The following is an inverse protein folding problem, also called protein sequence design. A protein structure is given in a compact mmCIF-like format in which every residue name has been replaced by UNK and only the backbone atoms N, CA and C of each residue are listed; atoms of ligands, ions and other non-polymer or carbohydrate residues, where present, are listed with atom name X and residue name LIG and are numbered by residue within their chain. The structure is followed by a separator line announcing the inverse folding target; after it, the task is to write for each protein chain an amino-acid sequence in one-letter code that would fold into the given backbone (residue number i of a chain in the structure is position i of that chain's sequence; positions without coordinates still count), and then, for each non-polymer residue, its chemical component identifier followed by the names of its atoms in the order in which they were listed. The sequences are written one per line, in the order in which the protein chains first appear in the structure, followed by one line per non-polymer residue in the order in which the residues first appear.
data_IF_510409763262
#
_entry.id   IF_510409763262
#
_cell.length_a   1.000
_cell.length_b   1.000
_cell.length_c   1.000
_cell.angle_alpha   90.00
_cell.angle_beta   90.00
_cell.angle_gamma   90.00
#
_symmetry.space_group_name_H-M   'P 1'
#
loop_
_entity.id
_entity.type
_entity.pdbx_description
1 polymer ?
#
# COMPACT_ATOMS: atom_id res chain seq x y z
N UNK A 1 1.65 -8.16 -8.09
CA UNK A 1 2.77 -7.68 -8.30
C UNK A 1 3.03 -6.05 -7.97
N UNK A 2 4.30 -6.05 -7.06
CA UNK A 2 3.96 -4.68 -6.69
C UNK A 2 4.81 -3.93 -8.33
N UNK A 3 4.70 -2.94 -8.53
CA UNK A 3 5.33 -1.68 -9.34
C UNK A 3 5.51 -0.43 -8.87
N UNK A 4 6.48 0.00 -9.37
CA UNK A 4 7.16 1.16 -8.78
C UNK A 4 6.39 2.21 -8.61
N UNK A 5 5.99 3.12 -7.82
CA UNK A 5 5.20 4.02 -7.34
C UNK A 5 5.92 5.31 -8.09
N UNK A 6 4.84 6.56 -8.83
CA UNK A 6 5.10 7.45 -9.51
C UNK A 6 4.92 8.53 -8.23
N UNK A 7 6.12 8.92 -7.56
CA UNK A 7 6.37 10.17 -6.55
C UNK A 7 6.53 11.71 -6.68
N UNK A 8 6.72 12.16 -8.38
CA UNK A 8 7.11 12.99 -8.86
C UNK A 8 6.20 13.70 -9.89
N UNK A 9 4.81 13.36 -9.22
CA UNK A 9 3.45 13.92 -9.42
C UNK A 9 3.24 15.62 -10.06
N UNK A 10 3.36 16.01 -11.18
CA UNK A 10 3.07 17.57 -11.88
C UNK A 10 1.85 18.04 -11.52
N UNK A 11 1.37 19.55 -11.45
CA UNK A 11 0.40 19.62 -11.96
C UNK A 11 -0.28 19.80 -13.01
N UNK A 12 0.36 19.53 -13.91
CA UNK A 12 0.12 19.64 -15.31
C UNK A 12 0.49 18.09 -15.84
N UNK A 13 0.20 16.98 -14.78
CA UNK A 13 0.21 15.21 -14.94
C UNK A 13 -1.39 15.24 -14.83
N UNK A 14 -1.66 14.28 -16.46
CA UNK A 14 -3.26 13.70 -15.88
C UNK A 14 -3.15 12.29 -15.03
N UNK A 15 -4.25 12.43 -14.01
CA UNK A 15 -4.52 11.21 -13.20
C UNK A 15 -4.79 10.13 -14.00
N UNK A 16 -4.13 9.01 -14.76
CA UNK A 16 -5.28 7.88 -15.26
C UNK A 16 -5.49 7.10 -15.04
N UNK A 17 -6.53 5.43 -15.36
CA UNK A 17 -7.05 4.25 -15.11
C UNK A 17 -5.60 3.51 -14.94
N UNK A 18 -4.44 3.50 -15.58
CA UNK A 18 -3.43 2.95 -15.16
C UNK A 18 -2.80 3.03 -13.78
N UNK A 19 -2.50 4.16 -13.64
CA UNK A 19 -2.36 5.23 -12.31
C UNK A 19 -3.35 4.67 -11.36
N UNK A 20 -4.40 4.33 -11.25
CA UNK A 20 -5.33 4.30 -10.45
C UNK A 20 -5.19 2.51 -10.08
N UNK A 21 -5.30 1.91 -11.09
CA UNK A 21 -4.46 0.04 -11.22
C UNK A 21 -3.62 -0.01 -10.41
N UNK A 22 -2.54 0.77 -10.66
CA UNK A 22 -1.42 0.82 -10.38
C UNK A 22 -0.92 1.21 -8.65
N UNK A 23 -1.86 2.31 -7.94
CA UNK A 23 -2.18 2.43 -6.70
C UNK A 23 -2.55 1.39 -5.84
N UNK A 24 -3.95 0.98 -6.59
CA UNK A 24 -4.62 -0.07 -5.98
C UNK A 24 -3.99 -1.56 -6.34
N UNK A 25 -3.03 -1.62 -7.03
CA UNK A 25 -2.30 -3.02 -7.14
C UNK A 25 -1.05 -3.30 -5.99
N UNK A 26 -0.63 -2.11 -5.58
CA UNK A 26 0.27 -1.65 -4.81
C UNK A 26 0.33 -1.82 -3.27
N UNK A 27 -1.16 -1.16 -3.25
CA UNK A 27 -1.53 -1.16 -1.71
C UNK A 27 -1.90 -2.93 -1.13
N UNK A 28 -2.34 -3.21 -2.35
CA UNK A 28 -3.15 -4.91 -2.36
C UNK A 28 -1.71 -5.98 -1.88
N UNK A 29 -0.23 -5.63 -2.69
CA UNK A 29 0.88 -6.50 -2.49
C UNK A 29 1.08 -5.84 -1.24
N UNK A 30 1.15 -4.68 -0.48
CA UNK A 30 1.60 -4.31 0.74
C UNK A 30 0.88 -5.31 1.47
N UNK A 31 -0.61 -5.13 1.90
CA UNK A 31 -1.33 -5.96 2.43
C UNK A 31 -0.89 -7.43 2.77
N UNK A 32 -0.70 -7.99 1.16
CA UNK A 32 -0.44 -9.57 0.92
C UNK A 32 1.35 -9.59 1.73
N UNK A 33 2.06 -8.89 1.83
CA UNK A 33 3.42 -8.97 2.13
C UNK A 33 3.20 -8.52 3.55
N UNK A 34 2.51 -7.73 4.53
CA UNK A 34 2.21 -7.56 5.65
C UNK A 34 1.41 -8.86 6.13
N UNK A 35 0.69 -9.53 6.17
CA UNK A 35 0.41 -10.34 6.43
C UNK A 35 1.33 -11.69 6.38
N UNK A 36 2.61 -11.81 5.50
CA UNK A 36 3.48 -12.99 6.41
C UNK A 36 3.84 -12.50 7.34
N UNK A 37 4.28 -11.18 7.72
CA UNK A 37 5.01 -11.05 8.86
C UNK A 37 4.43 -10.56 10.42
N UNK A 38 2.90 -9.84 10.22
CA UNK A 38 1.77 -9.60 10.84
C UNK A 38 0.64 -10.51 10.73
N UNK A 39 -0.11 -10.13 11.83
CA UNK A 39 -1.63 -11.12 12.36
C UNK A 39 -2.20 -10.22 11.09
N UNK A 40 -3.29 -10.79 10.76
CA UNK A 40 -4.48 -10.13 9.41
C UNK A 40 -4.93 -8.70 10.67
N UNK A 41 -5.31 -7.78 9.72
CA UNK A 41 -5.97 -6.65 10.41
C UNK A 41 -7.20 -5.92 9.38
N UNK A 42 -7.50 -5.06 9.34
CA UNK A 42 -8.73 -4.30 8.90
C UNK A 42 -8.35 -4.09 7.70
N UNK A 43 -8.68 -4.22 6.40
CA UNK A 43 -8.61 -3.82 5.48
C UNK A 43 -9.76 -3.86 4.38
N UNK A 44 -10.20 -2.87 3.40
CA UNK A 44 -11.14 -2.64 2.68
C UNK A 44 -11.18 -3.01 1.70
N UNK A 45 -11.98 -4.09 0.58
CA UNK A 45 -11.59 -4.28 -0.44
C UNK A 45 -12.37 -2.62 -1.37
N UNK A 46 -11.19 -2.57 -2.56
CA UNK A 46 -10.98 -1.67 -3.52
C UNK A 46 -11.37 -2.37 -4.79
N UNK A 47 -12.47 -3.14 -4.76
CA UNK A 47 -12.76 -3.68 -6.08
C UNK A 47 -11.88 -4.25 -7.00
N UNK A 48 -12.78 -4.74 -8.17
CA UNK A 48 -11.64 -4.66 -9.09
C UNK A 48 -11.50 -3.68 -10.19
N UNK A 49 -10.40 -4.36 -11.10
CA UNK A 49 -9.53 -3.42 -11.91
C UNK A 49 -10.30 -2.07 -12.24
N UNK A 50 -10.20 -1.41 -12.98
CA UNK A 50 -10.65 -0.18 -13.80
C UNK A 50 -10.63 -0.51 -15.44
N UNK A 51 -11.77 -0.55 -16.14
CA UNK A 51 -10.70 -0.81 -17.72
C UNK A 51 -11.52 0.77 -18.15
N UNK A 52 -10.96 0.89 -19.61
CA UNK A 52 -11.07 1.80 -20.29
C UNK A 52 -12.93 2.61 -20.51
N UNK A 53 -13.54 1.30 -19.71
CA UNK A 53 -15.15 1.55 -19.87
C UNK A 53 -15.79 2.00 -18.79
N UNK A 54 -15.07 2.10 -17.43
CA UNK A 54 -15.43 2.77 -16.30
C UNK A 54 -15.31 4.38 -16.34
N UNK A 55 -16.54 5.04 -16.25
CA UNK A 55 -16.22 6.16 -16.63
C UNK A 55 -15.90 6.97 -15.06
N UNK A 56 -14.64 7.35 -14.77
CA UNK A 56 -14.59 8.39 -13.60
C UNK A 56 -13.74 7.35 -12.71
N UNK A 57 -13.60 8.77 -11.69
CA UNK A 57 -12.79 7.53 -10.43
C UNK A 57 -13.94 8.57 -9.45
N UNK A 58 -14.59 7.49 -8.42
CA UNK A 58 -15.38 7.76 -7.33
C UNK A 58 -14.56 8.29 -5.96
N UNK A 59 -15.17 9.46 -5.57
CA UNK A 59 -14.68 9.85 -4.46
C UNK A 59 -14.34 8.53 -3.17
N UNK A 60 -15.67 7.87 -3.00
CA UNK A 60 -15.43 6.43 -2.38
C UNK A 60 -14.84 5.43 -2.15
N UNK A 61 -13.86 5.72 -3.41
CA UNK A 61 -12.28 4.65 -4.29
C UNK A 61 -11.56 5.26 -3.66
N UNK A 62 -11.36 6.44 -3.65
CA UNK A 62 -9.91 7.01 -3.16
C UNK A 62 -10.15 7.30 -1.77
N UNK A 63 -11.17 7.47 -1.02
CA UNK A 63 -10.95 7.12 0.23
C UNK A 63 -10.71 5.73 0.58
N UNK A 64 -11.01 5.26 0.54
CA UNK A 64 -10.86 3.47 0.45
C UNK A 64 -8.95 3.28 0.21
N UNK A 65 -8.45 4.13 -0.91
CA UNK A 65 -6.95 4.02 -0.61
C UNK A 65 -6.68 4.36 0.54
N UNK A 66 -6.84 5.81 0.77
CA UNK A 66 -6.76 6.44 2.49
C UNK A 66 -7.00 5.78 3.60
N UNK A 67 -7.98 5.04 3.57
CA UNK A 67 -8.39 4.18 4.43
C UNK A 67 -7.52 2.55 4.76
N UNK A 68 -7.52 2.41 3.69
CA UNK A 68 -6.21 0.83 3.73
C UNK A 68 -4.70 1.45 4.40
N UNK A 69 -4.24 2.38 3.80
CA UNK A 69 -3.05 3.03 3.95
C UNK A 69 -2.57 3.12 5.79
N UNK A 70 -4.15 3.80 6.21
CA UNK A 70 -4.17 3.79 7.97
C UNK A 70 -4.07 2.58 8.24
N UNK A 71 -5.04 1.80 8.00
CA UNK A 71 -5.22 0.65 8.64
C UNK A 71 -3.84 -0.15 8.09
N UNK A 72 -3.13 -0.54 7.26
CA UNK A 72 -1.50 -0.66 7.26
C UNK A 72 -0.52 -0.18 8.31
N UNK A 73 -0.83 0.67 8.23
CA UNK A 73 0.17 1.76 9.30
C UNK A 73 -0.36 1.03 11.07
N UNK A 74 -1.83 0.93 11.06
CA UNK A 74 -2.66 0.33 12.70
C UNK A 74 -1.82 -0.54 12.43
N UNK A 75 -2.35 -1.71 11.49
CA UNK A 75 -1.84 -3.16 11.86
C UNK A 75 -0.35 -3.65 11.57
N UNK A 76 0.80 -2.99 11.25
CA UNK A 76 2.12 -3.02 11.14
C UNK A 76 2.82 -2.64 12.08
N UNK A 77 3.24 -1.15 11.63
CA UNK A 77 4.06 -0.40 12.03
C UNK A 77 3.92 1.19 11.74
N UNK A 78 3.34 1.65 12.75
CA UNK A 78 2.99 3.26 12.67
C UNK A 78 3.93 3.82 11.80
N UNK A 79 4.11 3.94 10.33
CA UNK A 79 4.72 5.31 9.69
C UNK A 79 3.84 6.15 9.56
N UNK A 80 4.92 7.32 9.96
CA UNK A 80 4.58 8.34 9.20
C UNK A 80 4.78 9.05 7.67
N UNK A 81 3.27 8.87 7.78
CA UNK A 81 2.43 8.17 6.40
C UNK A 81 2.09 10.42 5.53
N UNK A 82 2.06 11.27 6.60
CA UNK A 82 1.10 12.02 6.10
C UNK A 82 -0.24 12.30 7.02
N UNK A 83 -1.01 13.31 6.68
CA UNK A 83 -2.60 13.21 7.10
C UNK A 83 -3.77 12.80 5.92
N UNK A 84 -4.65 11.56 6.38
CA UNK A 84 -5.76 11.36 5.53
C UNK A 84 -6.76 12.44 5.42
N UNK A 85 -6.23 12.62 3.58
CA UNK A 85 -7.49 13.42 3.13
C UNK A 85 -9.34 12.33 3.12
N UNK A 86 -10.13 13.15 3.04
CA UNK A 86 -11.86 12.68 2.85
C UNK A 86 -11.96 13.43 1.62
N UNK A 87 -12.52 12.65 0.40
CA UNK A 87 -12.60 13.29 -0.76
C UNK A 87 -14.52 13.16 -0.45
N UNK A 88 -15.57 14.05 -0.87
CA UNK A 88 -16.70 14.10 -1.38
C UNK A 88 -16.86 14.30 -2.70
N UNK A 89 -18.21 13.47 -2.84
CA UNK A 89 -18.39 13.58 -4.19
C UNK A 89 -19.31 14.85 -4.71
N UNK A 90 -18.77 14.92 -6.13
CA UNK A 90 -18.54 16.64 -6.84
C UNK A 90 -18.07 17.48 -5.98
N UNK A 91 -16.91 17.02 -5.01
CA UNK A 91 -15.76 17.64 -4.16
C UNK A 91 -14.97 18.44 -5.57
N UNK A 92 -13.50 19.01 -5.03
CA UNK A 92 -12.61 18.64 -5.65
C UNK A 92 -11.19 17.47 -5.86
N UNK A 93 -10.98 17.30 -6.88
CA UNK A 93 -10.40 16.09 -7.35
C UNK A 93 -8.91 15.67 -6.53
N UNK A 94 -8.62 14.61 -6.52
CA UNK A 94 -7.54 14.54 -5.83
C UNK A 94 -6.49 15.38 -5.98
N UNK A 95 -5.42 16.24 -5.66
CA UNK A 95 -3.87 16.88 -6.51
C UNK A 95 -3.29 16.31 -6.45
N UNK A 96 -2.05 16.62 -7.55
CA UNK A 96 -0.88 15.85 -7.56
C UNK A 96 -0.02 16.03 -6.15
N UNK A 97 0.34 16.52 -5.53
CA UNK A 97 0.29 16.97 -3.94
C UNK A 97 0.41 15.51 -3.19
N UNK A 98 -0.91 15.09 -3.22
CA UNK A 98 -1.73 14.31 -2.47
C UNK A 98 -1.60 12.74 -3.47
N UNK A 99 -1.59 12.62 -4.68
CA UNK A 99 -0.92 11.55 -5.33
C UNK A 99 0.64 11.20 -4.65
N UNK A 100 1.42 12.18 -4.86
CA UNK A 100 2.68 12.30 -4.16
C UNK A 100 2.60 11.79 -3.01
N UNK A 101 2.21 11.83 -2.07
CA UNK A 101 1.46 11.63 -0.43
C UNK A 101 1.35 9.99 -0.94
N UNK A 102 0.25 9.50 -1.08
CA UNK A 102 0.04 8.59 -0.99
C UNK A 102 0.86 7.26 -1.66
N UNK A 103 1.45 7.63 -2.86
CA UNK A 103 2.37 6.80 -3.67
C UNK A 103 3.88 6.51 -2.65
N UNK A 104 4.19 7.92 -2.19
CA UNK A 104 5.31 8.21 -1.08
C UNK A 104 5.26 7.15 -0.17
N UNK A 105 3.53 6.95 0.65
CA UNK A 105 3.25 6.58 1.67
C UNK A 105 3.48 5.12 1.68
N UNK A 106 3.17 4.49 0.49
CA UNK A 106 2.96 2.99 0.23
C UNK A 106 4.27 2.71 -0.24
N UNK A 107 5.19 3.42 -1.03
CA UNK A 107 6.69 3.04 -1.18
C UNK A 107 7.52 2.68 0.25
N UNK A 108 7.11 3.68 0.90
CA UNK A 108 7.91 3.77 2.50
C UNK A 108 7.58 2.44 3.00
N UNK A 109 5.78 2.13 3.04
CA UNK A 109 5.66 0.85 3.95
C UNK A 109 6.50 -0.10 3.26
N UNK A 110 6.15 -0.40 2.15
CA UNK A 110 6.66 -1.51 1.18
C UNK A 110 8.35 -1.59 1.44
N UNK A 111 9.14 -0.58 1.19
CA UNK A 111 10.49 -0.72 1.86
C UNK A 111 10.80 -1.31 3.34
N UNK A 112 9.97 -0.94 3.95
CA UNK A 112 10.08 -1.62 5.14
C UNK A 112 9.62 -2.74 5.92
N UNK A 113 8.48 -2.98 4.77
CA UNK A 113 8.47 -4.45 5.34
C UNK A 113 9.17 -5.45 4.57
N UNK A 114 9.73 -5.19 3.31
CA UNK A 114 10.96 -5.91 2.88
C UNK A 114 11.99 -5.75 3.64
N UNK A 115 12.54 -4.71 4.18
CA UNK A 115 13.37 -4.28 4.88
C UNK A 115 13.29 -5.68 6.21
N UNK A 116 12.51 -5.53 6.56
CA UNK A 116 12.34 -6.58 7.69
C UNK A 116 11.96 -8.00 7.32
N UNK A 117 11.20 -8.11 6.24
CA UNK A 117 11.27 -10.08 6.04
C UNK A 117 13.00 -10.50 5.07
N UNK A 118 13.87 -9.46 4.68
CA UNK A 118 15.09 -9.23 4.41
C UNK A 118 16.17 -9.55 5.92
N UNK A 119 15.77 -8.28 6.93
CA UNK A 119 16.46 -8.33 8.11
C UNK A 119 16.26 -9.42 9.16
N UNK A 120 15.58 -10.38 9.11
CA UNK A 120 14.90 -11.59 9.94
C UNK A 120 16.31 -12.57 9.88
N UNK A 121 17.00 -12.41 10.83
CA UNK A 121 18.00 -13.69 10.76
C UNK A 121 17.29 -14.49 11.25
N UNK A 122 17.42 -15.74 10.77
CA UNK A 122 17.29 -17.42 10.99
C UNK A 122 18.29 -17.79 11.47
N UNK A 123 18.32 -17.61 12.43
CA UNK A 123 19.63 -18.66 13.55
C UNK A 123 19.01 -19.99 13.11
N UNK A 124 20.60 -20.23 12.06
CA UNK A 124 20.92 -22.02 11.86
C UNK A 124 21.56 -22.52 12.95
N UNK A 125 20.80 -23.06 13.34
CA UNK A 125 21.12 -24.14 14.74
C UNK A 125 21.11 -25.44 13.79
N UNK A 126 22.60 -26.73 14.52
CA UNK A 126 22.36 -27.64 14.28
C UNK A 126 22.32 -28.66 15.29
N UNK A 127 21.09 -29.31 15.30
CA UNK A 127 20.97 -30.25 16.78
C UNK A 127 21.81 -32.03 16.01
N UNK A 128 23.07 -31.66 16.65
CA UNK A 128 23.61 -32.71 16.77
C UNK A 128 23.26 -33.57 18.03
N UNK A 129 22.36 -34.88 17.32
CA UNK A 129 21.57 -35.80 18.47
C UNK A 129 22.66 -36.23 18.98
N UNK A 130 22.09 -36.40 20.22
CA UNK A 130 22.94 -36.85 21.02
C UNK A 130 22.66 -38.50 21.23
N UNK A 131 24.19 -39.02 20.50
CA UNK A 131 24.37 -40.45 20.97
C UNK A 131 23.16 -41.48 22.57
N UNK A 132 22.43 -41.60 22.02
CA UNK A 132 21.42 -42.32 22.91
C UNK A 132 22.40 -43.54 23.63
N UNK A 133 23.66 -44.48 24.28
CA UNK A 133 24.11 -45.41 24.69
C UNK A 133 22.91 -46.30 25.51
#
# INVERSE_FOLDING_TARGET
MWQQPKTDWQASDYFNIGDYNRIKGNINEIRTQALTLWPDFKFEEMGEDKTYQDYGFYADEINRFEANIDHVCVGTFPFNVGERQFYHDNGPFIDWQELNRIESACLKIYRNILGRAEGIRRLAFTLNGGAFE
#
